data_IF_237984582664
#
_entry.id   IF_237984582664
#
_cell.length_a   1.000
_cell.length_b   1.000
_cell.length_c   1.000
_cell.angle_alpha   90.00
_cell.angle_beta   90.00
_cell.angle_gamma   90.00
#
_symmetry.space_group_name_H-M   'P 1'
#
loop_
_entity.id
_entity.type
_entity.pdbx_description
1 polymer ?
#
# COMPACT_ATOMS: atom_id res chain seq x y z
N UNK A 1 12.57 -6.70 9.16
CA UNK A 1 11.54 -5.75 8.96
C UNK A 1 9.94 -7.13 9.85
N UNK A 2 9.50 -7.07 10.95
CA UNK A 2 9.03 -7.83 10.99
C UNK A 2 7.43 -8.18 10.42
N UNK A 3 7.03 -7.07 10.10
CA UNK A 3 5.44 -7.42 9.25
C UNK A 3 5.92 -8.07 8.02
N UNK A 4 6.62 -7.43 7.51
CA UNK A 4 7.26 -8.44 6.27
C UNK A 4 7.89 -9.76 6.40
N UNK A 5 8.20 -10.52 7.54
CA UNK A 5 8.07 -11.76 7.73
C UNK A 5 6.94 -12.49 8.25
N UNK A 6 6.20 -12.03 8.91
CA UNK A 6 4.74 -12.46 9.17
C UNK A 6 4.09 -12.63 7.98
N UNK A 7 4.10 -11.91 6.85
CA UNK A 7 3.43 -12.19 5.66
C UNK A 7 4.65 -12.79 4.51
N UNK A 8 5.82 -13.56 4.86
CA UNK A 8 6.58 -14.32 4.02
C UNK A 8 6.84 -13.78 2.90
N UNK A 9 7.39 -12.33 3.37
CA UNK A 9 7.93 -11.38 2.24
C UNK A 9 6.82 -11.46 1.03
N UNK A 10 5.55 -12.09 0.97
CA UNK A 10 4.49 -11.50 0.24
C UNK A 10 4.00 -10.42 -0.55
N UNK A 11 4.16 -9.25 0.99
CA UNK A 11 3.51 -8.20 0.92
C UNK A 11 4.81 -6.97 0.43
N UNK A 12 4.72 -5.80 -0.78
CA UNK A 12 5.61 -5.01 -1.09
C UNK A 12 6.07 -3.91 0.06
N UNK A 13 7.20 -3.64 0.32
CA UNK A 13 7.58 -3.29 1.46
C UNK A 13 7.24 -1.82 1.50
N UNK A 14 7.25 -1.34 -0.25
CA UNK A 14 6.60 -0.05 -0.02
C UNK A 14 5.10 0.21 0.89
N UNK A 15 4.27 -0.63 0.56
CA UNK A 15 2.76 -1.42 0.98
C UNK A 15 2.68 -0.93 2.03
N UNK A 16 4.10 -1.98 3.01
CA UNK A 16 3.82 -1.92 4.10
C UNK A 16 4.47 -0.65 4.78
N UNK A 17 5.81 0.29 4.10
CA UNK A 17 6.15 1.58 4.72
C UNK A 17 4.74 2.46 4.44
N UNK A 18 4.39 2.66 3.38
CA UNK A 18 2.98 3.58 3.41
C UNK A 18 1.90 3.05 4.72
N UNK A 19 1.38 2.15 4.74
CA UNK A 19 0.57 1.50 6.06
C UNK A 19 1.11 2.28 7.24
N UNK A 20 2.28 1.41 7.41
CA UNK A 20 3.03 1.83 8.77
C UNK A 20 2.74 3.71 9.17
N UNK A 21 3.89 3.91 8.29
CA UNK A 21 4.36 5.07 8.49
C UNK A 21 3.61 6.32 8.71
N UNK A 22 2.53 5.99 7.60
CA UNK A 22 1.26 7.04 7.14
C UNK A 22 -0.22 6.98 7.64
N UNK A 23 -0.26 5.58 7.71
CA UNK A 23 -1.62 5.25 8.23
C UNK A 23 -2.31 4.43 9.71
N UNK A 24 -0.81 3.88 10.45
CA UNK A 24 -1.02 3.27 11.60
C UNK A 24 -0.10 4.25 12.89
N UNK A 25 0.64 4.93 12.34
CA UNK A 25 1.37 5.75 13.72
C UNK A 25 2.39 4.91 13.79
N UNK A 26 2.92 4.17 13.47
CA UNK A 26 4.20 3.11 13.50
C UNK A 26 3.58 2.04 14.19
N UNK A 27 1.78 1.84 14.60
CA UNK A 27 1.86 0.56 15.52
C UNK A 27 1.95 -0.48 14.47
N UNK A 28 2.42 -1.43 14.63
CA UNK A 28 2.46 -2.90 13.79
C UNK A 28 1.22 -3.29 14.03
N UNK A 29 0.54 -3.56 15.19
CA UNK A 29 -0.58 -4.37 15.57
C UNK A 29 -1.79 -3.87 14.38
N UNK A 30 -1.86 -2.58 14.25
CA UNK A 30 -2.85 -1.52 13.14
C UNK A 30 -2.66 -1.68 11.93
N UNK A 31 -0.87 -1.89 11.84
CA UNK A 31 -0.50 -2.19 10.32
C UNK A 31 -0.91 -3.75 9.64
N UNK A 32 -0.84 -4.56 10.56
CA UNK A 32 -0.94 -6.04 10.43
C UNK A 32 -2.88 -6.38 10.12
N UNK A 33 -3.80 -5.63 11.09
CA UNK A 33 -4.54 -5.46 10.51
C UNK A 33 -5.04 -5.00 9.18
N UNK A 34 -4.84 -4.03 9.06
CA UNK A 34 -5.16 -3.13 8.01
C UNK A 34 -4.38 -3.93 6.83
N UNK A 35 -3.69 -4.62 6.79
CA UNK A 35 -2.78 -4.87 5.59
C UNK A 35 -3.85 -6.49 5.42
N UNK A 36 -4.24 -6.89 6.71
CA UNK A 36 -5.27 -8.37 6.34
C UNK A 36 -6.29 -7.99 5.72
N UNK A 37 -7.35 -7.02 6.38
CA UNK A 37 -8.20 -6.39 5.53
C UNK A 37 -8.36 -6.36 4.05
N UNK A 38 -7.10 -5.67 3.51
CA UNK A 38 -7.04 -5.37 2.15
C UNK A 38 -6.72 -6.41 1.62
N UNK A 39 -5.71 -7.58 2.15
CA UNK A 39 -5.63 -9.15 1.44
C UNK A 39 -6.73 -9.73 0.89
N UNK A 40 -7.90 -9.53 2.18
CA UNK A 40 -9.39 -10.50 2.38
C UNK A 40 -9.96 -9.33 0.96
N UNK A 41 -10.27 -8.05 1.13
CA UNK A 41 -10.63 -7.13 0.08
C UNK A 41 -10.31 -7.78 -1.47
N UNK A 42 -8.80 -8.06 -1.85
CA UNK A 42 -8.12 -8.54 -2.77
C UNK A 42 -8.96 -9.40 -3.25
N UNK A 43 -9.24 -10.40 -2.51
CA UNK A 43 -9.37 -11.90 -2.57
C UNK A 43 -10.97 -11.97 -3.16
N UNK A 44 -12.05 -10.68 -2.61
CA UNK A 44 -13.09 -10.81 -3.13
C UNK A 44 -13.35 -10.44 -4.36
N UNK A 45 -12.67 -10.79 -5.50
CA UNK A 45 -12.64 -10.12 -7.03
C UNK A 45 -12.72 -8.84 -6.77
N UNK A 46 -12.25 -8.10 -6.10
CA UNK A 46 -12.42 -6.66 -6.20
C UNK A 46 -10.71 -6.14 -7.10
N UNK A 47 -9.69 -6.56 -6.98
CA UNK A 47 -8.54 -6.39 -7.50
C UNK A 47 -9.04 -6.41 -9.36
N UNK A 48 -10.14 -7.73 -9.59
CA UNK A 48 -9.68 -7.54 -11.46
C UNK A 48 -10.89 -6.23 -11.44
N UNK A 49 -11.63 -6.31 -10.73
CA UNK A 49 -12.87 -5.27 -11.42
C UNK A 49 -12.09 -3.81 -10.97
N UNK A 50 -10.55 -3.80 -10.22
CA UNK A 50 -10.14 -2.66 -10.24
C UNK A 50 -9.27 -2.23 -11.51
N UNK A 51 -8.71 -3.64 -11.47
CA UNK A 51 -7.77 -3.57 -12.97
C UNK A 51 -8.60 -2.95 -14.48
N UNK A 52 -9.36 -3.06 -13.78
CA UNK A 52 -10.71 -2.62 -15.45
C UNK A 52 -10.91 -1.22 -15.13
N UNK A 53 -11.41 -0.52 -13.88
CA UNK A 53 -11.57 0.80 -13.62
C UNK A 53 -10.23 1.85 -13.74
N UNK A 54 -9.07 1.02 -13.31
CA UNK A 54 -7.71 1.60 -13.06
C UNK A 54 -7.64 2.98 -14.46
N UNK A 55 -8.07 3.82 -14.56
CA UNK A 55 -8.09 4.70 -15.82
C UNK A 55 -6.43 5.09 -15.68
N UNK A 56 -5.83 5.31 -16.64
CA UNK A 56 -4.39 6.07 -16.53
C UNK A 56 -4.50 7.02 -15.32
N UNK A 57 -5.29 7.58 -14.97
CA UNK A 57 -5.36 8.53 -13.89
C UNK A 57 -4.55 8.15 -12.39
N UNK A 58 -5.16 7.07 -12.66
CA UNK A 58 -4.52 6.30 -11.14
C UNK A 58 -3.32 6.10 -11.08
N UNK A 59 -2.81 5.60 -12.39
CA UNK A 59 -1.48 5.28 -12.97
C UNK A 59 -0.49 6.11 -12.53
N UNK A 60 -1.34 7.16 -12.77
CA UNK A 60 -0.20 8.76 -13.25
C UNK A 60 0.14 9.47 -11.43
N UNK A 61 -0.57 8.66 -10.80
CA UNK A 61 -0.37 9.04 -9.55
C UNK A 61 0.53 8.35 -8.61
N UNK A 62 1.08 6.84 -9.12
CA UNK A 62 2.43 5.88 -8.65
C UNK A 62 2.48 5.18 -9.73
N UNK A 63 3.75 4.95 -9.95
CA UNK A 63 4.24 3.57 -11.03
C UNK A 63 4.32 2.15 -9.61
N UNK A 64 3.52 2.56 -8.76
CA UNK A 64 3.14 1.12 -8.08
C UNK A 64 2.10 0.69 -7.54
N UNK A 65 1.63 -0.04 -8.37
CA UNK A 65 0.29 -0.88 -8.93
C UNK A 65 -0.72 -1.84 -7.21
N UNK A 66 0.12 -2.03 -6.25
CA UNK A 66 -0.17 -2.57 -4.84
C UNK A 66 -0.49 -1.45 -4.50
N UNK A 67 0.37 -0.14 -4.39
CA UNK A 67 -0.18 1.48 -3.50
C UNK A 67 -1.45 1.74 -4.68
N UNK A 68 -1.23 2.11 -5.63
CA UNK A 68 -2.64 2.51 -5.91
C UNK A 68 -4.25 1.37 -6.41
N UNK A 69 -3.80 0.32 -5.66
CA UNK A 69 -5.01 -0.92 -5.20
C UNK A 69 -5.03 -0.21 -3.79
N UNK A 70 -4.68 -0.36 -2.92
CA UNK A 70 -4.26 0.09 -1.94
C UNK A 70 -5.06 1.71 -1.46
N UNK A 71 -5.13 2.85 -2.24
CA UNK A 71 -5.29 3.84 -2.41
C UNK A 71 -7.25 3.91 -2.88
N UNK A 72 -7.51 2.66 -3.90
CA UNK A 72 -8.72 2.56 -4.12
C UNK A 72 -9.14 2.02 -2.36
N UNK A 73 -9.26 0.82 -2.16
CA UNK A 73 -9.11 -0.01 -0.79
C UNK A 73 -9.41 1.26 0.55
N UNK A 74 -8.70 1.96 0.53
CA UNK A 74 -8.81 3.30 1.61
C UNK A 74 -10.29 4.10 1.12
N UNK A 75 -9.72 4.44 -0.04
CA UNK A 75 -11.50 5.10 -0.27
C UNK A 75 -12.91 4.86 -0.55
N UNK A 76 -12.77 3.64 -0.47
CA UNK A 76 -13.89 2.78 -0.51
C UNK A 76 -14.18 2.42 0.77
N UNK A 77 -13.52 2.07 1.31
CA UNK A 77 -14.23 2.02 2.90
C UNK A 77 -14.29 2.91 3.77
N UNK A 78 -14.28 4.15 3.38
CA UNK A 78 -14.32 5.35 4.40
C UNK A 78 -13.38 5.19 5.10
N UNK A 79 -12.25 4.86 5.32
CA UNK A 79 -11.41 5.11 6.38
C UNK A 79 -10.97 6.34 5.93
N UNK A 80 -11.63 7.44 7.34
CA UNK A 80 -11.44 8.49 7.09
C UNK A 80 -10.20 9.40 7.61
N UNK A 81 -8.94 9.22 6.58
CA UNK A 81 -7.59 10.11 6.69
C UNK A 81 -7.51 10.34 4.95
N UNK A 82 -6.85 11.99 5.80
CA UNK A 82 -6.58 13.31 4.76
C UNK A 82 -6.20 12.71 3.73
N UNK A 83 -7.09 12.58 2.33
CA UNK A 83 -6.25 12.03 1.42
C UNK A 83 -4.84 12.80 0.38
N UNK A 84 -4.95 13.64 0.37
CA UNK A 84 -4.62 14.86 -0.46
C UNK A 84 -3.40 15.30 0.42
N UNK A 85 -3.03 15.30 1.49
CA UNK A 85 -1.21 15.08 2.23
C UNK A 85 -0.36 14.49 2.13
N UNK A 86 -0.83 12.89 2.09
CA UNK A 86 0.33 12.06 2.43
C UNK A 86 0.45 11.12 0.90
N UNK A 87 -0.39 11.26 -0.10
CA UNK A 87 0.09 11.17 -1.27
C UNK A 87 0.91 11.62 -2.11
N UNK A 88 1.02 13.11 -1.94
CA UNK A 88 1.51 14.16 -2.44
C UNK A 88 3.16 14.00 -1.77
N UNK A 89 3.46 13.42 -0.26
CA UNK A 89 4.75 13.65 0.24
C UNK A 89 5.65 11.76 -0.34
N UNK A 90 4.55 10.86 -0.51
CA UNK A 90 5.12 9.68 -1.50
C UNK A 90 5.51 10.22 -2.57
N UNK A 91 5.02 10.82 -3.45
CA UNK A 91 5.04 11.44 -4.96
C UNK A 91 6.55 11.95 -4.65
N UNK A 92 6.61 12.84 -3.84
CA UNK A 92 7.70 14.22 -3.67
C UNK A 92 8.57 13.20 -3.54
N UNK A 93 8.83 12.09 -2.10
CA UNK A 93 10.04 11.68 -1.16
C UNK A 93 11.05 10.43 -2.13
N UNK A 94 10.23 10.14 -3.40
CA UNK A 94 10.55 8.62 -3.64
C UNK A 94 10.06 7.74 -2.82
N UNK A 95 9.63 6.49 -3.62
CA UNK A 95 9.14 5.29 -2.78
C UNK A 95 10.60 4.82 -1.95
N UNK A 96 10.43 4.81 -0.59
CA UNK A 96 11.73 3.99 -0.25
C UNK A 96 12.56 2.81 -0.33
N UNK A 97 11.74 1.98 -1.16
CA UNK A 97 12.07 0.54 -1.43
C UNK A 97 12.15 0.68 -3.26
N UNK A 98 13.24 1.31 -4.09
CA UNK A 98 13.44 1.17 -5.37
C UNK A 98 13.75 -0.21 -5.45
N UNK A 99 14.50 -0.98 -6.55
CA UNK A 99 14.26 -2.24 -6.95
C UNK A 99 15.91 -2.87 -6.36
N UNK A 100 17.07 -1.38 -6.36
CA UNK A 100 18.17 -1.98 -5.87
C UNK A 100 18.22 -2.38 -4.53
N UNK A 101 17.24 -1.78 -3.88
CA UNK A 101 17.55 -2.43 -2.15
C UNK A 101 17.16 -3.70 -1.65
N UNK A 102 16.58 -4.40 -3.04
CA UNK A 102 16.05 -5.81 -2.51
C UNK A 102 17.59 -6.65 -2.83
N UNK A 103 18.40 -6.41 -2.51
CA UNK A 103 20.02 -7.27 -2.80
C UNK A 103 20.62 -7.61 -1.68
N UNK A 104 20.22 -6.47 -0.49
CA UNK A 104 20.41 -7.16 0.68
C UNK A 104 19.38 -7.63 1.74
N UNK A 105 18.47 -8.34 1.23
CA UNK A 105 18.04 -8.99 2.21
C UNK A 105 18.02 -10.52 2.08
N UNK A 106 19.21 -10.86 2.92
CA UNK A 106 20.17 -12.36 2.87
C UNK A 106 19.39 -12.75 4.22
#
# INVERSE_FOLDING_TARGET
MQISAMWNHSIDLNLIYVALDYYCEKDANQTSELLFEFEQWKCQNNEQKYKEIMNEYVKRRCCNYQINLFCIFLKKNRLRYTPIKTAAITIQNGLPFVEKDKKDYK
#
